data_IF_650763432603
#
_entry.id   IF_650763432603
#
_cell.length_a   1.000
_cell.length_b   1.000
_cell.length_c   1.000
_cell.angle_alpha   90.00
_cell.angle_beta   90.00
_cell.angle_gamma   90.00
#
_symmetry.space_group_name_H-M   'P 1'
#
loop_
_entity.id
_entity.type
_entity.pdbx_description
1 polymer ?
#
# COMPACT_ATOMS: atom_id res chain seq x y z
N UNK A 1 -70.07 0.09 -18.52
CA UNK A 1 -69.46 0.51 -17.54
C UNK A 1 -69.15 1.53 -16.90
N UNK A 2 -69.64 1.92 -15.97
CA UNK A 2 -69.16 3.90 -15.24
C UNK A 2 -67.62 4.25 -15.56
N UNK A 3 -67.20 5.17 -16.07
CA UNK A 3 -65.98 6.03 -15.88
C UNK A 3 -65.73 6.12 -14.61
N UNK A 4 -66.15 6.39 -13.58
CA UNK A 4 -66.00 6.18 -11.69
C UNK A 4 -65.31 4.88 -11.55
N UNK A 5 -66.01 3.79 -12.04
CA UNK A 5 -65.52 2.40 -11.92
C UNK A 5 -64.18 2.31 -12.41
N UNK A 6 -63.86 2.55 -13.85
CA UNK A 6 -62.44 2.22 -14.52
C UNK A 6 -61.63 2.98 -13.70
N UNK A 7 -61.99 4.18 -13.41
CA UNK A 7 -60.85 5.59 -12.62
C UNK A 7 -60.59 4.57 -11.64
N UNK A 8 -61.38 3.99 -10.47
CA UNK A 8 -61.30 3.70 -9.56
C UNK A 8 -60.52 2.34 -9.32
N UNK A 9 -60.27 1.46 -10.02
CA UNK A 9 -59.41 0.33 -11.17
C UNK A 9 -58.00 0.50 -11.57
N UNK A 10 -57.87 2.09 -12.04
CA UNK A 10 -56.83 2.34 -12.47
C UNK A 10 -56.08 3.05 -11.27
N UNK A 11 -56.49 3.75 -10.64
CA UNK A 11 -55.97 4.10 -9.53
C UNK A 11 -55.29 3.03 -8.51
N UNK A 12 -55.89 2.20 -8.19
CA UNK A 12 -55.77 1.31 -7.17
C UNK A 12 -54.32 -0.02 -8.03
N UNK A 13 -54.48 0.29 -9.11
CA UNK A 13 -53.35 -0.82 -9.63
C UNK A 13 -52.19 0.78 -9.57
N UNK A 14 -52.31 1.36 -9.45
CA UNK A 14 -51.18 2.69 -9.61
C UNK A 14 -50.58 2.45 -8.48
N UNK A 15 -51.79 2.15 -7.04
CA UNK A 15 -51.15 2.16 -5.72
C UNK A 15 -50.19 1.11 -5.52
N UNK A 16 -50.74 -0.26 -6.08
CA UNK A 16 -50.20 -1.00 -6.21
C UNK A 16 -49.24 -1.34 -6.69
N UNK A 17 -49.19 -0.65 -7.98
CA UNK A 17 -47.58 -0.61 -8.46
C UNK A 17 -46.61 0.53 -7.86
N UNK A 18 -46.82 1.64 -6.97
CA UNK A 18 -46.26 2.61 -6.22
C UNK A 18 -45.56 1.29 -5.40
N UNK A 19 -46.94 1.01 -4.40
CA UNK A 19 -45.92 0.02 -3.39
C UNK A 19 -45.19 -1.20 -3.98
N UNK A 20 -45.30 -1.74 -4.65
CA UNK A 20 -44.29 -2.84 -5.45
C UNK A 20 -43.03 -2.42 -5.60
N UNK A 21 -42.87 -0.95 -5.93
CA UNK A 21 -41.70 -0.31 -6.13
C UNK A 21 -41.01 0.54 -5.18
N UNK A 22 -41.96 1.38 -4.42
CA UNK A 22 -41.46 1.72 -3.15
C UNK A 22 -40.98 1.12 -2.10
N UNK A 23 -41.67 0.30 -1.45
CA UNK A 23 -41.37 -0.73 -0.71
C UNK A 23 -39.97 -2.03 -0.89
N UNK A 24 -39.24 -2.37 -1.76
CA UNK A 24 -38.31 -2.81 -2.10
C UNK A 24 -37.11 -1.30 -1.39
N UNK A 25 -37.51 -0.72 -2.21
CA UNK A 25 -36.19 1.00 -1.70
C UNK A 25 -36.58 0.87 -0.53
N UNK A 26 -37.20 1.18 0.06
CA UNK A 26 -37.30 1.44 1.54
C UNK A 26 -36.73 0.27 2.64
N UNK A 27 -36.88 -0.66 1.98
CA UNK A 27 -36.18 -2.22 3.04
C UNK A 27 -34.75 -1.84 2.56
N UNK A 28 -33.88 -1.30 1.44
CA UNK A 28 -33.16 -1.45 1.58
C UNK A 28 -32.18 -0.35 1.97
N UNK A 29 -33.08 0.78 1.77
CA UNK A 29 -32.11 1.88 2.92
C UNK A 29 -32.27 1.44 4.15
N UNK A 30 -33.52 0.90 4.69
CA UNK A 30 -33.21 0.55 6.31
C UNK A 30 -32.01 -0.15 6.09
N UNK A 31 -31.92 -1.55 5.44
CA UNK A 31 -30.30 -1.79 5.83
C UNK A 31 -29.40 -1.40 5.46
N UNK A 32 -29.01 -0.32 4.78
CA UNK A 32 -28.10 0.38 4.53
C UNK A 32 -27.95 1.33 5.59
N UNK A 33 -28.93 2.08 6.12
CA UNK A 33 -28.79 2.65 7.18
C UNK A 33 -28.42 1.50 8.46
N UNK A 34 -29.14 0.34 9.04
CA UNK A 34 -28.53 -0.17 9.77
C UNK A 34 -27.23 -0.87 9.96
N UNK A 35 -26.26 -0.74 8.27
CA UNK A 35 -25.07 -1.47 8.24
C UNK A 35 -24.28 -0.69 8.71
N UNK A 36 -24.49 1.17 8.11
CA UNK A 36 -23.58 1.99 8.51
C UNK A 36 -23.53 2.42 9.79
N UNK A 37 -24.52 2.21 11.00
CA UNK A 37 -25.06 2.02 12.09
C UNK A 37 -24.01 1.63 13.03
N UNK A 38 -24.04 -0.12 12.36
CA UNK A 38 -23.33 -0.68 12.71
C UNK A 38 -21.67 -0.77 12.61
N UNK A 39 -21.55 0.10 11.34
CA UNK A 39 -19.99 0.40 11.33
C UNK A 39 -19.39 1.76 12.13
N UNK A 40 -20.02 2.94 12.28
CA UNK A 40 -20.06 4.20 13.35
C UNK A 40 -19.94 3.51 14.92
N UNK A 41 -20.58 2.19 15.00
CA UNK A 41 -20.74 1.74 16.81
C UNK A 41 -19.52 1.13 16.75
N UNK A 42 -18.40 1.14 15.66
CA UNK A 42 -17.18 0.31 15.67
C UNK A 42 -15.84 1.19 15.44
N UNK A 43 -16.55 2.54 15.40
CA UNK A 43 -15.31 3.67 15.78
C UNK A 43 -14.42 3.63 14.26
N UNK A 44 -15.44 2.88 13.09
CA UNK A 44 -14.88 3.02 11.67
C UNK A 44 -15.59 4.15 10.67
N UNK A 45 -14.35 4.58 10.09
CA UNK A 45 -15.13 5.78 9.05
C UNK A 45 -16.16 5.60 8.25
N UNK A 46 -17.72 6.48 8.25
CA UNK A 46 -18.94 6.23 7.01
C UNK A 46 -18.72 7.27 5.95
N UNK A 47 -17.87 8.65 6.37
CA UNK A 47 -18.22 9.72 5.34
C UNK A 47 -16.27 10.06 5.31
N UNK A 48 -16.68 11.38 4.61
CA UNK A 48 -15.64 11.76 4.35
C UNK A 48 -14.54 12.60 5.28
N UNK A 49 -15.70 13.17 5.86
CA UNK A 49 -15.04 14.18 6.53
C UNK A 49 -14.69 13.80 7.96
N UNK A 50 -14.87 11.97 7.95
CA UNK A 50 -13.55 11.52 9.30
C UNK A 50 -12.60 10.90 7.96
N UNK A 51 -12.30 11.50 7.34
CA UNK A 51 -10.88 10.82 6.44
C UNK A 51 -9.77 12.18 6.72
N UNK A 52 -8.76 11.81 6.89
CA UNK A 52 -7.46 12.95 6.98
C UNK A 52 -7.02 12.59 8.15
N UNK A 53 -6.65 13.67 8.54
CA UNK A 53 -6.18 14.33 10.24
C UNK A 53 -7.33 14.78 10.66
N UNK A 54 -7.62 14.21 11.73
CA UNK A 54 -8.58 15.26 12.25
C UNK A 54 -7.65 16.34 13.41
N UNK A 55 -6.64 16.42 13.60
CA UNK A 55 -5.87 17.22 14.41
C UNK A 55 -5.51 18.21 13.63
N UNK A 56 -6.16 19.60 13.95
CA UNK A 56 -5.44 20.27 13.76
C UNK A 56 -4.41 20.59 14.34
N UNK A 57 -3.26 21.29 13.80
CA UNK A 57 -2.18 20.67 13.88
C UNK A 57 -1.73 21.93 15.04
N UNK A 58 -1.83 21.32 16.59
CA UNK A 58 -1.22 21.98 17.12
C UNK A 58 -0.17 22.66 17.85
N UNK A 59 -0.04 24.14 17.03
CA UNK A 59 1.52 24.90 17.38
C UNK A 59 1.59 24.68 18.63
N UNK A 60 2.56 24.41 19.20
CA UNK A 60 3.03 24.27 20.64
C UNK A 60 3.60 22.60 21.44
N UNK A 61 4.73 22.89 22.09
CA UNK A 61 6.17 21.90 21.54
C UNK A 61 6.74 21.22 21.97
N UNK A 62 7.68 20.72 21.50
CA UNK A 62 8.94 19.23 21.78
C UNK A 62 8.58 18.09 21.46
N UNK A 63 8.97 18.00 19.83
CA UNK A 63 9.92 17.08 18.97
C UNK A 63 9.94 18.11 18.02
N UNK A 64 11.95 18.31 17.39
CA UNK A 64 11.90 19.28 16.64
C UNK A 64 11.78 19.32 15.30
N UNK A 65 10.87 17.71 14.95
CA UNK A 65 9.80 18.06 13.60
C UNK A 65 8.89 16.92 13.76
N UNK A 66 7.68 17.26 13.94
CA UNK A 66 6.06 16.69 14.20
C UNK A 66 5.61 15.73 13.06
N UNK A 67 5.71 16.18 11.83
CA UNK A 67 4.85 16.18 10.21
C UNK A 67 5.38 16.02 9.09
N UNK A 68 6.00 14.53 8.88
CA UNK A 68 6.86 14.30 7.89
C UNK A 68 6.36 15.23 6.50
N UNK A 69 4.73 15.18 6.32
CA UNK A 69 4.76 15.91 5.24
C UNK A 69 5.04 17.28 5.17
N UNK A 70 5.29 18.21 6.07
CA UNK A 70 5.38 19.84 6.36
C UNK A 70 7.37 19.32 5.49
N UNK A 71 7.64 18.75 6.38
CA UNK A 71 9.60 18.82 6.08
C UNK A 71 9.44 18.23 4.64
N UNK A 72 8.88 17.53 3.71
CA UNK A 72 9.11 17.10 2.34
C UNK A 72 8.30 18.13 1.90
N UNK A 73 7.36 19.28 2.20
CA UNK A 73 7.09 20.41 1.47
C UNK A 73 8.01 21.56 1.18
N UNK A 74 8.64 21.29 2.19
CA UNK A 74 9.48 22.89 2.65
C UNK A 74 11.43 22.23 1.55
N UNK A 75 11.18 21.25 0.89
CA UNK A 75 12.18 21.15 0.22
C UNK A 75 11.45 20.45 -1.57
N UNK A 76 10.00 20.32 -1.82
CA UNK A 76 9.38 19.72 -2.69
C UNK A 76 10.12 20.77 -3.80
N UNK A 77 10.45 21.71 -4.16
CA UNK A 77 10.89 22.53 -5.05
C UNK A 77 12.13 22.10 -5.55
N UNK A 78 12.95 22.45 -4.54
CA UNK A 78 14.65 21.92 -4.52
C UNK A 78 14.29 20.43 -5.42
N UNK A 79 13.79 19.39 -4.55
CA UNK A 79 12.93 17.57 -5.28
C UNK A 79 12.72 17.73 -6.26
N UNK A 80 11.95 18.99 -7.12
CA UNK A 80 11.47 18.36 -8.32
C UNK A 80 12.51 18.99 -9.50
N UNK A 81 13.44 19.87 -9.08
CA UNK A 81 14.34 20.07 -9.68
C UNK A 81 15.17 18.94 -10.13
N UNK A 82 16.05 18.16 -8.80
CA UNK A 82 16.61 17.60 -8.74
C UNK A 82 16.46 15.77 -9.51
N UNK A 83 14.92 15.75 -9.32
CA UNK A 83 14.75 14.72 -10.06
C UNK A 83 14.55 15.12 -11.30
N UNK A 84 14.01 16.29 -12.34
CA UNK A 84 14.24 16.40 -13.39
C UNK A 84 15.87 16.53 -13.94
N UNK A 85 16.44 16.41 -12.91
CA UNK A 85 18.40 16.27 -13.53
C UNK A 85 18.61 14.67 -13.49
N UNK A 86 17.77 14.28 -12.56
CA UNK A 86 17.85 12.62 -12.68
C UNK A 86 17.26 11.58 -13.69
N UNK A 87 16.14 12.94 -14.28
CA UNK A 87 15.41 11.82 -15.26
C UNK A 87 15.89 10.98 -16.36
N UNK A 88 17.25 11.41 -16.66
CA UNK A 88 17.98 10.49 -18.15
C UNK A 88 18.14 9.29 -17.49
N UNK A 89 18.29 9.11 -16.22
CA UNK A 89 18.51 7.66 -15.58
C UNK A 89 17.79 7.03 -15.38
N UNK A 90 16.11 7.94 -14.51
CA UNK A 90 14.80 7.10 -14.04
C UNK A 90 14.27 6.55 -14.98
N UNK A 91 14.83 6.55 -16.44
CA UNK A 91 13.82 6.43 -17.26
C UNK A 91 14.77 5.28 -18.49
N UNK A 92 15.70 4.86 -17.48
CA UNK A 92 17.08 4.27 -18.62
C UNK A 92 16.53 3.05 -17.80
N UNK A 93 16.71 1.80 -18.41
CA UNK A 93 17.04 0.29 -18.07
C UNK A 93 17.69 0.18 -17.31
N UNK A 94 19.31 0.72 -16.38
CA UNK A 94 19.42 0.64 -15.63
C UNK A 94 18.66 1.24 -14.14
N UNK A 95 17.70 1.72 -14.50
CA UNK A 95 16.65 2.50 -13.31
C UNK A 95 16.43 1.26 -13.34
N UNK A 96 15.90 0.31 -13.54
CA UNK A 96 15.28 -0.89 -13.42
C UNK A 96 16.22 -2.27 -12.39
N UNK A 97 17.50 -2.20 -13.18
CA UNK A 97 18.16 -2.90 -12.74
C UNK A 97 19.23 -2.65 -11.20
N UNK A 98 18.80 -3.53 -9.88
CA UNK A 98 19.22 -2.97 -8.83
C UNK A 98 20.61 -3.58 -8.58
N UNK A 99 21.02 -5.12 -9.67
CA UNK A 99 22.08 -5.05 -8.96
C UNK A 99 23.65 -5.43 -9.76
N UNK A 100 23.18 -4.08 -10.47
CA UNK A 100 24.32 -3.71 -11.93
C UNK A 100 24.58 -2.32 -11.02
N UNK A 101 26.15 -2.38 -10.85
CA UNK A 101 27.00 -1.15 -10.31
C UNK A 101 26.34 -0.04 -11.91
N UNK A 102 26.23 1.39 -10.75
CA UNK A 102 26.40 2.34 -11.58
C UNK A 102 27.42 2.86 -12.59
N UNK A 103 26.90 3.17 -14.00
CA UNK A 103 27.92 3.36 -14.88
C UNK A 103 28.40 4.72 -14.13
N UNK A 104 29.79 4.65 -14.71
CA UNK A 104 30.65 6.18 -15.01
C UNK A 104 30.36 7.03 -15.59
N UNK A 105 29.50 7.31 -16.09
CA UNK A 105 28.29 8.27 -16.71
C UNK A 105 27.06 8.38 -15.16
N UNK A 106 26.74 7.74 -15.02
CA UNK A 106 25.51 8.20 -14.41
C UNK A 106 26.13 8.18 -12.49
N UNK A 107 27.51 7.60 -12.24
CA UNK A 107 27.91 8.20 -11.04
C UNK A 107 28.13 9.94 -11.04
N UNK A 108 28.63 10.38 -12.35
CA UNK A 108 28.97 11.48 -12.79
C UNK A 108 27.57 12.23 -12.91
N UNK A 109 26.49 11.81 -12.99
CA UNK A 109 25.43 12.54 -13.21
C UNK A 109 24.88 12.91 -12.01
N UNK A 110 24.66 11.70 -10.98
CA UNK A 110 24.36 11.52 -9.47
C UNK A 110 25.28 12.50 -8.55
N UNK A 111 26.76 12.35 -9.17
CA UNK A 111 27.40 13.54 -8.09
C UNK A 111 27.05 15.19 -8.76
N UNK A 112 27.02 15.08 -9.62
CA UNK A 112 26.55 16.48 -9.91
C UNK A 112 25.44 17.15 -9.70
N UNK A 113 24.26 16.10 -9.80
CA UNK A 113 23.05 16.08 -9.31
C UNK A 113 22.87 16.63 -7.39
N UNK A 114 23.26 15.75 -6.63
CA UNK A 114 23.31 15.54 -5.36
C UNK A 114 24.22 16.83 -4.90
N UNK A 115 25.20 17.24 -5.60
CA UNK A 115 25.88 18.54 -5.30
C UNK A 115 25.35 19.42 -5.40
N UNK A 116 24.57 19.73 -6.31
CA UNK A 116 23.69 21.17 -6.71
C UNK A 116 22.36 21.71 -5.72
N UNK A 117 22.11 20.32 -5.21
CA UNK A 117 20.61 19.59 -4.38
C UNK A 117 21.14 19.17 -3.18
N UNK A 118 22.39 19.53 -2.51
CA UNK A 118 22.75 18.59 -1.34
C UNK A 118 21.52 19.08 0.48
N UNK A 119 20.58 20.01 0.46
CA UNK A 119 19.59 19.56 0.92
C UNK A 119 18.39 18.86 1.05
N UNK A 120 18.25 18.14 -0.15
CA UNK A 120 17.60 17.17 -0.62
C UNK A 120 17.63 16.03 0.49
N UNK A 121 18.33 15.43 0.28
CA UNK A 121 18.75 13.55 0.75
C UNK A 121 18.76 13.81 2.30
N UNK A 122 19.02 14.94 3.13
CA UNK A 122 18.98 15.23 4.42
C UNK A 122 17.42 15.69 5.10
N UNK A 123 16.81 16.29 4.32
CA UNK A 123 15.61 16.82 4.80
C UNK A 123 14.64 15.83 4.29
N UNK A 124 15.03 14.96 3.39
CA UNK A 124 13.65 13.44 3.45
C UNK A 124 14.36 12.61 4.26
N UNK A 125 15.67 12.13 4.37
CA UNK A 125 15.74 11.32 5.85
C UNK A 125 15.11 12.04 7.22
N UNK A 126 15.02 13.60 7.89
CA UNK A 126 14.79 13.88 8.62
C UNK A 126 13.06 13.81 8.58
N UNK A 127 12.53 13.98 7.35
CA UNK A 127 10.93 13.08 7.16
C UNK A 127 10.77 11.76 7.68
N UNK A 128 11.70 10.79 7.38
CA UNK A 128 11.39 9.69 8.05
C UNK A 128 11.39 9.24 9.26
N UNK A 129 12.22 10.59 10.26
CA UNK A 129 12.36 10.48 11.66
C UNK A 129 11.01 11.05 12.21
N UNK A 130 10.21 11.48 11.80
CA UNK A 130 9.12 12.40 12.33
C UNK A 130 8.23 11.61 13.04
N UNK A 131 7.00 11.91 13.32
CA UNK A 131 6.12 11.20 14.17
C UNK A 131 4.89 10.33 13.59
N UNK A 132 4.47 11.38 12.87
CA UNK A 132 3.27 11.67 11.55
C UNK A 132 3.54 11.93 10.27
N UNK A 133 2.77 11.57 9.47
CA UNK A 133 2.20 11.95 8.01
C UNK A 133 1.21 12.57 8.16
N UNK A 134 0.89 14.20 7.90
CA UNK A 134 -0.21 14.61 8.07
C UNK A 134 -1.33 14.13 6.79
N UNK A 135 -1.81 13.70 6.44
CA UNK A 135 -2.80 13.81 5.04
C UNK A 135 -3.55 14.64 4.54
N UNK A 136 -3.64 15.43 3.81
CA UNK A 136 -4.61 16.20 3.28
C UNK A 136 -5.60 15.95 3.74
N UNK A 137 -6.60 17.45 4.14
CA UNK A 137 -8.18 16.59 5.10
C UNK A 137 -8.93 16.88 3.81
N UNK A 138 -10.17 16.39 3.65
CA UNK A 138 -11.29 16.77 2.55
C UNK A 138 -12.03 17.62 3.00
N UNK A 139 -12.05 18.47 4.25
CA UNK A 139 -12.69 19.29 5.04
C UNK A 139 -11.96 20.75 4.35
N UNK A 140 -13.09 22.06 3.49
CA UNK A 140 -12.87 22.99 3.45
C UNK A 140 -13.66 23.94 3.81
N UNK A 141 -13.13 25.20 3.43
CA UNK A 141 -14.24 26.26 4.00
C UNK A 141 -15.44 26.38 3.53
N UNK A 142 -15.94 25.67 2.45
CA UNK A 142 -17.45 25.67 1.96
C UNK A 142 -18.00 24.44 2.20
N UNK A 143 -17.09 23.40 3.25
CA UNK A 143 -17.90 22.05 3.73
C UNK A 143 -16.47 21.03 3.28
N UNK A 144 -17.73 19.32 2.54
CA UNK A 144 -16.53 18.73 2.35
C UNK A 144 -16.11 18.43 1.31
N UNK A 145 -15.42 18.53 0.44
CA UNK A 145 -14.97 18.43 -0.93
C UNK A 145 -15.58 16.79 -1.36
N UNK A 146 -16.43 17.33 -2.99
CA UNK A 146 -16.85 15.96 -3.64
C UNK A 146 -15.73 14.90 -3.75
N UNK A 147 -16.15 13.73 -3.76
CA UNK A 147 -14.91 12.82 -3.95
C UNK A 147 -14.25 12.62 -4.61
N UNK A 148 -14.39 13.17 -6.12
CA UNK A 148 -13.54 13.43 -7.75
C UNK A 148 -12.53 14.51 -7.15
N UNK A 149 -13.10 15.18 -6.02
CA UNK A 149 -12.25 16.42 -5.92
C UNK A 149 -10.95 16.12 -4.87
N UNK A 150 -11.24 15.55 -4.14
CA UNK A 150 -10.62 14.78 -2.88
C UNK A 150 -9.37 13.73 -3.63
N UNK A 151 -10.26 12.93 -4.77
CA UNK A 151 -8.56 11.80 -5.13
C UNK A 151 -7.68 12.78 -6.10
N UNK A 152 -8.39 13.71 -6.93
CA UNK A 152 -7.41 14.73 -7.54
C UNK A 152 -6.13 15.42 -6.20
N UNK A 153 -6.57 15.53 -5.14
CA UNK A 153 -5.72 15.91 -4.10
C UNK A 153 -4.83 15.07 -3.84
N UNK A 154 -5.40 13.91 -3.13
CA UNK A 154 -4.99 12.29 -2.98
C UNK A 154 -3.53 11.93 -4.06
N UNK A 155 -4.53 11.88 -5.98
CA UNK A 155 -3.58 11.66 -6.62
C UNK A 155 -2.02 12.67 -6.43
N UNK A 156 -2.38 14.22 -6.27
CA UNK A 156 -0.75 14.87 -6.47
C UNK A 156 0.12 14.53 -5.29
N UNK A 157 -0.37 13.97 -4.27
CA UNK A 157 0.29 13.78 -3.30
C UNK A 157 0.82 12.34 -3.08
N UNK A 158 0.19 11.44 -3.70
CA UNK A 158 1.01 10.01 -4.42
C UNK A 158 1.87 10.10 -5.13
N UNK A 159 1.45 11.42 -6.08
CA UNK A 159 2.73 11.55 -7.00
C UNK A 159 4.15 12.37 -6.30
N UNK A 160 3.40 13.17 -5.56
CA UNK A 160 4.90 13.42 -4.90
C UNK A 160 6.13 12.84 -3.94
N UNK A 161 5.18 11.31 -3.66
CA UNK A 161 5.74 10.50 -2.84
C UNK A 161 6.73 9.56 -3.62
N UNK A 162 5.95 9.48 -4.87
CA UNK A 162 6.51 8.69 -5.74
C UNK A 162 7.71 9.30 -6.25
N UNK A 163 7.96 10.23 -6.23
CA UNK A 163 9.09 10.97 -6.65
C UNK A 163 10.09 11.20 -5.18
N UNK A 164 9.82 11.37 -4.48
CA UNK A 164 10.44 11.29 -2.59
C UNK A 164 11.14 9.87 -2.89
N UNK A 165 10.17 8.86 -3.32
CA UNK A 165 10.79 7.92 -2.61
C UNK A 165 12.20 7.24 -4.13
N UNK A 166 11.72 7.80 -5.13
CA UNK A 166 12.86 7.90 -6.41
C UNK A 166 14.18 8.07 -6.24
N UNK A 167 14.19 9.52 -5.25
CA UNK A 167 14.95 10.17 -5.25
C UNK A 167 16.11 10.00 -4.46
N UNK A 168 14.99 9.21 -3.04
CA UNK A 168 15.67 8.28 -1.55
C UNK A 168 16.68 7.37 -2.55
N UNK A 169 16.18 6.11 -3.53
CA UNK A 169 16.54 5.47 -3.74
C UNK A 169 17.61 5.38 -4.30
N UNK A 170 17.50 6.75 -5.98
CA UNK A 170 18.68 7.09 -6.08
C UNK A 170 19.87 7.57 -5.41
N UNK A 171 19.55 8.22 -4.04
CA UNK A 171 20.51 8.29 -3.20
C UNK A 171 21.18 6.65 -2.56
N UNK A 172 20.90 6.18 -2.19
CA UNK A 172 21.06 4.83 -1.79
C UNK A 172 21.75 4.27 -2.79
N UNK A 173 21.54 4.52 -4.10
CA UNK A 173 22.13 3.96 -4.95
C UNK A 173 24.11 4.57 -5.44
N UNK A 174 23.54 5.90 -5.36
CA UNK A 174 24.65 6.81 -5.21
C UNK A 174 25.60 6.35 -3.85
N UNK A 175 25.31 6.15 -2.52
CA UNK A 175 26.06 6.35 -1.74
C UNK A 175 26.68 4.96 -1.56
N UNK A 176 25.90 3.53 -2.37
CA UNK A 176 26.54 2.43 -2.51
C UNK A 176 27.81 2.46 -3.85
N UNK A 177 27.41 3.17 -4.65
CA UNK A 177 28.91 3.57 -5.81
C UNK A 177 29.92 4.28 -4.78
N UNK A 178 29.60 5.28 -3.91
CA UNK A 178 30.67 5.68 -3.33
C UNK A 178 31.34 4.49 -2.04
N UNK A 179 30.67 3.36 -2.24
CA UNK A 179 31.61 2.67 -0.89
C UNK A 179 30.69 2.64 0.22
N UNK A 180 30.13 4.24 0.42
CA UNK A 180 29.29 3.63 1.78
C UNK A 180 27.90 2.98 1.83
N UNK A 181 27.97 1.31 2.19
CA UNK A 181 27.25 0.32 1.80
C UNK A 181 26.18 0.21 2.80
N UNK A 182 26.66 0.77 3.97
CA UNK A 182 25.88 0.74 5.56
C UNK A 182 24.88 2.00 5.07
N UNK A 183 25.09 3.25 4.81
CA UNK A 183 24.61 4.49 4.63
C UNK A 183 23.65 4.45 3.44
N UNK A 184 24.10 3.40 2.29
CA UNK A 184 22.99 3.20 1.42
C UNK A 184 22.10 2.05 2.43
N UNK A 185 22.12 1.61 2.99
CA UNK A 185 21.28 0.45 3.15
C UNK A 185 20.45 1.40 4.38
N UNK A 186 20.93 1.92 5.38
CA UNK A 186 20.22 2.64 6.49
C UNK A 186 19.02 3.60 5.65
N UNK A 187 19.67 4.46 4.01
CA UNK A 187 18.94 5.18 3.11
C UNK A 187 17.33 4.75 2.94
N UNK A 188 17.49 2.96 2.78
CA UNK A 188 16.20 1.95 2.26
C UNK A 188 15.75 2.19 3.25
N UNK A 189 16.21 1.90 4.69
CA UNK A 189 15.27 1.70 5.81
C UNK A 189 14.79 2.88 6.38
N UNK A 190 15.18 4.08 6.13
CA UNK A 190 14.40 5.57 6.17
C UNK A 190 12.96 5.49 5.69
N UNK A 191 13.41 5.04 3.88
CA UNK A 191 12.27 5.03 3.19
C UNK A 191 11.11 4.17 3.87
N UNK A 192 11.59 2.94 3.96
CA UNK A 192 10.67 2.24 4.59
C UNK A 192 9.73 2.60 5.81
N UNK A 193 10.94 3.51 7.01
CA UNK A 193 10.13 4.06 7.87
C UNK A 193 9.10 5.16 7.33
N UNK A 194 9.55 6.18 6.13
CA UNK A 194 8.70 6.87 5.65
C UNK A 194 7.52 5.98 5.38
N UNK A 195 7.15 5.02 4.50
CA UNK A 195 6.06 4.75 4.00
C UNK A 195 5.42 4.33 5.11
N UNK A 196 5.85 3.76 6.73
CA UNK A 196 5.30 3.24 7.61
C UNK A 196 4.40 4.97 8.26
N UNK A 197 4.95 5.65 8.03
CA UNK A 197 4.01 6.87 8.73
C UNK A 197 3.36 7.23 7.67
N UNK A 198 3.17 6.81 6.61
CA UNK A 198 2.22 7.83 5.53
C UNK A 198 1.00 5.93 5.53
N UNK A 199 1.09 4.82 6.21
CA UNK A 199 0.05 3.92 6.39
C UNK A 199 -1.09 4.27 6.72
N UNK A 200 -1.21 5.33 7.31
CA UNK A 200 -2.60 5.98 8.17
C UNK A 200 -3.23 6.79 6.70
N UNK A 201 -3.12 6.85 5.44
CA UNK A 201 -3.54 7.38 4.24
C UNK A 201 -5.11 6.76 4.45
N UNK A 202 -5.54 7.77 3.19
CA UNK A 202 -6.93 7.50 3.23
C UNK A 202 -8.23 6.81 2.28
N UNK A 203 -7.36 5.95 1.57
CA UNK A 203 -7.60 5.11 0.19
C UNK A 203 -6.37 4.12 -0.15
N UNK A 204 -7.05 3.03 -0.76
CA UNK A 204 -6.54 1.80 -1.09
C UNK A 204 -5.27 2.54 -2.01
N UNK A 205 -5.26 3.48 -2.90
CA UNK A 205 -4.42 4.14 -3.83
C UNK A 205 -3.05 4.57 -2.98
N UNK A 206 -3.19 5.32 -2.05
CA UNK A 206 -2.41 5.70 -0.79
C UNK A 206 -2.02 4.49 -0.50
N UNK A 207 -2.47 3.53 -0.08
CA UNK A 207 -1.49 2.46 0.50
C UNK A 207 -0.64 1.67 -0.76
N UNK A 208 -2.01 1.20 -1.71
CA UNK A 208 -0.84 0.55 -3.13
C UNK A 208 0.70 1.41 -3.30
N UNK A 209 0.54 3.14 -3.27
CA UNK A 209 1.85 3.40 -3.75
C UNK A 209 2.79 3.42 -2.43
N UNK A 210 2.31 2.95 -1.32
CA UNK A 210 3.51 2.81 -0.13
C UNK A 210 3.88 1.82 -0.50
N UNK A 211 3.06 0.75 -0.51
CA UNK A 211 3.71 -0.66 -0.61
C UNK A 211 4.71 -0.85 -2.14
N UNK A 212 4.25 -0.05 -3.33
CA UNK A 212 5.26 0.15 -4.75
C UNK A 212 6.76 0.82 -3.86
N UNK A 213 6.57 2.03 -3.31
CA UNK A 213 7.53 2.58 -2.73
C UNK A 213 8.34 1.58 -2.03
N UNK A 214 7.99 0.84 -1.13
CA UNK A 214 8.19 -0.12 -0.07
C UNK A 214 9.05 -1.12 -0.59
N UNK A 215 8.57 -1.39 -1.84
CA UNK A 215 8.71 -2.94 -2.83
C UNK A 215 10.12 -2.30 -3.33
N UNK A 216 10.59 -1.50 -4.06
CA UNK A 216 11.57 -0.64 -4.60
C UNK A 216 12.63 -0.68 -3.69
N UNK A 217 12.45 0.10 -2.30
CA UNK A 217 13.22 -0.25 -1.08
C UNK A 217 14.25 -1.63 -0.99
N UNK A 218 12.91 -2.65 -1.15
CA UNK A 218 13.53 -4.26 -0.64
C UNK A 218 14.33 -4.56 -1.99
N UNK A 219 13.88 -4.23 -3.26
CA UNK A 219 15.15 -4.64 -4.27
C UNK A 219 16.31 -3.86 -4.28
N UNK A 220 16.32 -3.25 -3.58
CA UNK A 220 17.56 -2.17 -3.25
C UNK A 220 18.58 -2.64 -2.15
N UNK A 221 17.87 -3.15 -1.18
CA UNK A 221 18.61 -3.64 -0.46
C UNK A 221 18.70 -5.29 -0.33
N UNK A 222 17.76 -5.65 -1.21
CA UNK A 222 18.24 -7.34 -1.41
C UNK A 222 19.63 -7.62 -2.46
N UNK A 223 19.63 -6.07 -3.45
CA UNK A 223 20.90 -5.89 -4.11
C UNK A 223 21.66 -5.87 -3.11
N UNK A 224 21.97 -5.16 -2.41
CA UNK A 224 22.72 -4.81 -1.26
C UNK A 224 23.36 -6.05 -0.38
N UNK A 225 22.54 -6.80 0.22
CA UNK A 225 22.84 -7.76 1.33
C UNK A 225 23.11 -9.34 0.27
N UNK A 226 22.98 -9.00 -1.02
CA UNK A 226 23.64 -9.92 -1.91
C UNK A 226 25.23 -9.86 -2.54
N UNK A 227 25.65 -8.52 -2.33
CA UNK A 227 27.17 -8.19 -2.67
C UNK A 227 27.95 -8.07 -1.89
N UNK A 228 27.63 -7.06 -0.84
CA UNK A 228 28.78 -6.93 0.21
C UNK A 228 28.10 -7.12 1.87
N UNK A 229 28.70 -7.47 3.20
CA UNK A 229 28.79 -6.89 3.94
C UNK A 229 28.64 -5.89 4.67
N UNK A 230 27.41 -6.25 5.39
CA UNK A 230 26.99 -5.05 6.41
C UNK A 230 27.13 -5.23 7.98
N UNK A 231 27.24 -3.95 8.94
CA UNK A 231 27.11 -4.14 9.81
C UNK A 231 26.67 -4.58 11.51
N UNK A 232 26.32 -5.01 12.21
CA UNK A 232 25.41 -5.75 12.49
C UNK A 232 24.72 -4.85 12.81
N UNK A 233 24.73 -3.26 13.20
CA UNK A 233 23.44 -2.35 13.25
C UNK A 233 22.72 -2.15 12.01
N UNK A 234 23.13 -1.99 11.56
CA UNK A 234 22.79 -2.10 9.77
C UNK A 234 21.41 -2.96 9.58
N UNK A 235 22.23 -4.85 9.95
CA UNK A 235 21.20 -5.56 9.96
C UNK A 235 20.07 -5.85 11.06
N UNK A 236 20.47 -5.17 11.85
CA UNK A 236 19.50 -4.89 13.16
C UNK A 236 18.02 -3.93 12.75
N UNK A 237 18.60 -3.01 12.00
CA UNK A 237 18.08 -1.55 11.60
C UNK A 237 16.76 -2.37 10.45
N UNK A 238 17.36 -2.95 9.90
CA UNK A 238 16.78 -3.37 8.60
C UNK A 238 15.62 -4.51 9.13
N UNK A 239 16.22 -5.58 9.95
CA UNK A 239 14.84 -6.67 10.53
C UNK A 239 14.22 -5.75 11.37
N UNK A 240 14.26 -4.53 12.13
CA UNK A 240 13.47 -4.20 12.74
C UNK A 240 12.25 -3.22 11.94
N UNK A 241 12.79 -2.65 10.82
CA UNK A 241 12.05 -2.03 10.16
C UNK A 241 10.80 -3.10 8.85
N UNK A 242 11.48 -3.92 8.65
CA UNK A 242 11.04 -5.21 7.75
C UNK A 242 9.66 -5.67 8.96
N UNK A 243 10.20 -5.88 10.44
CA UNK A 243 8.81 -6.71 10.78
C UNK A 243 8.07 -5.85 11.51
N UNK A 244 8.09 -4.72 11.18
CA UNK A 244 7.27 -3.40 11.50
C UNK A 244 6.22 -3.46 10.41
N UNK A 245 6.68 -3.77 9.41
CA UNK A 245 5.41 -4.02 8.44
C UNK A 245 4.95 -4.96 7.62
N UNK A 246 5.14 -6.66 8.38
CA UNK A 246 4.36 -7.83 8.39
C UNK A 246 3.20 -7.36 8.79
N UNK A 247 2.61 -6.15 9.35
CA UNK A 247 1.04 -6.25 10.15
C UNK A 247 -0.30 -6.20 9.38
N UNK A 248 -1.16 -7.05 9.00
CA UNK A 248 -2.16 -5.83 8.39
C UNK A 248 -3.20 -5.23 8.79
N UNK A 249 -2.52 -4.48 9.83
CA UNK A 249 -3.18 -3.16 10.09
C UNK A 249 -3.49 -2.35 9.65
N UNK A 250 -2.35 -1.84 8.55
CA UNK A 250 -2.02 -0.72 7.54
C UNK A 250 -3.08 -1.19 6.33
N UNK A 251 -3.06 -2.01 5.71
CA UNK A 251 -4.24 -2.87 5.19
C UNK A 251 -5.56 -2.73 5.35
N UNK A 252 -6.06 -3.28 6.31
CA UNK A 252 -7.26 -3.23 6.93
C UNK A 252 -7.67 -1.84 7.16
N UNK A 253 -6.66 -0.76 7.74
CA UNK A 253 -7.34 0.46 7.61
C UNK A 253 -7.79 1.29 6.92
N UNK A 254 -6.68 0.85 5.31
CA UNK A 254 -7.03 1.09 3.77
C UNK A 254 -8.08 0.66 3.54
N UNK A 255 -8.50 -0.34 3.75
CA UNK A 255 -9.69 -0.66 3.58
C UNK A 255 -11.13 -0.10 4.21
N UNK A 256 -11.36 -0.23 5.42
CA UNK A 256 -12.19 0.70 6.30
C UNK A 256 -11.95 2.40 6.03
N UNK A 257 -10.90 2.96 5.52
CA UNK A 257 -11.03 4.14 4.74
C UNK A 257 -11.42 4.32 3.95
N UNK A 258 -10.90 3.24 2.48
CA UNK A 258 -11.89 3.60 1.14
C UNK A 258 -13.43 2.72 1.48
N UNK A 259 -13.59 2.56 2.04
CA UNK A 259 -15.29 1.97 2.53
C UNK A 259 -15.11 3.50 2.54
N UNK A 260 -15.36 4.38 3.35
CA UNK A 260 -15.64 5.63 3.37
C UNK A 260 -15.93 6.78 2.48
N UNK A 261 -14.68 6.69 1.60
CA UNK A 261 -14.50 7.07 -0.11
C UNK A 261 -15.66 6.76 -0.87
N UNK A 262 -15.43 5.49 -0.92
CA UNK A 262 -16.96 4.87 -1.75
C UNK A 262 -18.20 4.82 -1.32
N UNK A 263 -18.02 4.75 0.13
CA UNK A 263 -19.68 5.22 0.40
C UNK A 263 -20.26 6.89 -0.35
N UNK A 264 -19.04 7.67 0.34
CA UNK A 264 -19.35 9.48 -0.65
C UNK A 264 -19.38 9.21 -2.17
N UNK A 265 -18.90 8.11 -3.23
CA UNK A 265 -18.82 8.14 -4.44
C UNK A 265 -20.34 7.69 -4.62
N UNK A 266 -21.07 6.13 -3.94
CA UNK A 266 -22.11 6.50 -4.06
C UNK A 266 -22.89 7.25 -3.85
N UNK A 267 -22.80 8.11 -2.89
CA UNK A 267 -23.67 9.14 -2.67
C UNK A 267 -24.25 10.36 -3.46
N UNK A 268 -22.64 11.26 -4.02
CA UNK A 268 -23.01 11.66 -5.20
C UNK A 268 -23.76 11.48 -6.23
N UNK A 269 -23.90 10.08 -6.61
CA UNK A 269 -24.43 9.33 -7.65
C UNK A 269 -26.13 9.58 -7.72
N UNK A 270 -26.70 10.54 -7.19
CA UNK A 270 -27.84 11.29 -6.72
C UNK A 270 -28.85 10.03 -7.03
N UNK A 271 -29.69 9.67 -7.64
CA UNK A 271 -31.37 9.05 -7.74
C UNK A 271 -30.98 7.57 -8.04
N UNK A 272 -29.43 7.71 -9.11
CA UNK A 272 -29.04 6.47 -9.45
C UNK A 272 -29.03 5.56 -7.62
N UNK A 273 -28.21 6.12 -6.93
CA UNK A 273 -28.12 5.56 -5.78
C UNK A 273 -29.29 4.76 -5.50
N UNK A 274 -30.29 5.72 -5.46
CA UNK A 274 -32.02 4.58 -4.58
C UNK A 274 -32.02 3.76 -5.23
N UNK A 275 -32.49 3.64 -6.47
CA UNK A 275 -32.91 2.74 -7.73
C UNK A 275 -31.98 1.10 -7.65
N UNK A 276 -30.55 1.47 -7.98
CA UNK A 276 -29.30 0.56 -8.38
C UNK A 276 -29.24 -0.40 -6.52
N UNK A 277 -29.54 -0.39 -6.09
CA UNK A 277 -29.02 -1.33 -4.51
C UNK A 277 -27.67 -1.29 -4.25
N UNK A 278 -26.59 -0.03 -5.15
CA UNK A 278 -25.05 -0.89 -5.21
C UNK A 278 -24.53 -0.29 -4.20
N UNK A 279 -25.43 0.84 -3.21
CA UNK A 279 -24.63 0.56 -2.30
C UNK A 279 -24.75 -0.35 -1.10
N UNK A 280 -25.80 -1.12 -1.02
CA UNK A 280 -25.63 -2.34 0.24
C UNK A 280 -24.72 -3.44 -0.34
N UNK A 281 -24.94 -3.72 -2.27
CA UNK A 281 -23.94 -5.04 -2.07
C UNK A 281 -22.40 -4.25 -2.21
N UNK A 282 -22.04 -2.86 -2.11
CA UNK A 282 -20.94 -2.69 -1.50
C UNK A 282 -20.64 -2.74 -0.58
N UNK A 283 -21.29 -2.51 0.63
CA UNK A 283 -21.10 -2.34 2.24
C UNK A 283 -20.74 -3.91 2.49
N UNK A 284 -21.78 -4.85 1.83
CA UNK A 284 -21.73 -6.10 2.46
C UNK A 284 -20.21 -6.45 1.42
N UNK A 285 -19.99 -6.46 0.26
CA UNK A 285 -18.78 -7.17 -0.36
C UNK A 285 -17.37 -6.05 0.49
N UNK A 286 -17.40 -5.05 0.81
CA UNK A 286 -16.37 -4.62 1.61
C UNK A 286 -16.09 -5.04 3.18
N UNK A 287 -17.09 -5.22 3.40
CA UNK A 287 -17.35 -6.14 4.89
C UNK A 287 -16.53 -7.41 4.85
N UNK A 288 -17.07 -8.41 3.85
CA UNK A 288 -16.03 -9.45 3.05
C UNK A 288 -15.00 -9.01 3.05
N UNK A 289 -14.72 -8.35 2.14
CA UNK A 289 -12.68 -8.07 2.29
C UNK A 289 -12.58 -7.37 3.85
N UNK A 290 -12.78 -6.88 4.35
CA UNK A 290 -11.94 -6.61 5.69
C UNK A 290 -11.86 -7.75 6.52
N UNK A 291 -12.82 -8.67 6.63
CA UNK A 291 -13.35 -9.82 7.73
C UNK A 291 -12.07 -10.81 6.78
N UNK A 292 -11.87 -10.75 5.38
CA UNK A 292 -11.21 -11.90 4.96
C UNK A 292 -9.30 -10.99 4.91
N UNK A 293 -9.30 -9.52 5.46
CA UNK A 293 -8.13 -9.14 5.43
C UNK A 293 -7.44 -9.72 6.91
N UNK A 294 -8.66 -9.94 8.03
CA UNK A 294 -7.84 -10.95 9.32
C UNK A 294 -7.67 -12.08 9.25
N UNK A 295 -7.81 -12.83 8.11
CA UNK A 295 -7.50 -14.28 7.86
C UNK A 295 -6.14 -14.75 6.57
N UNK A 296 -5.31 -15.33 7.25
CA UNK A 296 -4.33 -16.20 6.53
C UNK A 296 -4.79 -16.48 5.06
N UNK A 297 -4.06 -16.19 4.13
CA UNK A 297 -4.08 -16.69 2.76
C UNK A 297 -4.16 -18.03 2.80
N UNK A 298 -3.96 -18.90 3.42
CA UNK A 298 -3.63 -20.43 2.92
C UNK A 298 -5.16 -20.68 3.53
N UNK A 299 -6.14 -19.68 4.82
CA UNK A 299 -6.99 -19.99 5.08
C UNK A 299 -8.18 -19.45 4.40
N UNK A 300 -8.01 -18.63 3.71
CA UNK A 300 -8.96 -18.22 2.65
C UNK A 300 -9.80 -19.57 1.80
N UNK A 301 -11.54 -18.96 2.35
CA UNK A 301 -12.29 -19.83 1.43
C UNK A 301 -12.30 -19.63 0.28
N UNK A 302 -12.91 -20.60 -0.95
CA UNK A 302 -12.45 -20.67 -2.50
C UNK A 302 -13.90 -19.68 -3.01
N UNK A 303 -14.79 -19.44 -2.19
CA UNK A 303 -15.59 -18.43 -2.52
C UNK A 303 -15.85 -17.13 -1.91
N UNK A 304 -16.06 -16.31 -3.08
CA UNK A 304 -15.82 -14.37 -2.91
C UNK A 304 -16.79 -14.10 -2.05
N UNK A 305 -17.75 -14.94 -2.23
CA UNK A 305 -19.26 -14.37 -1.83
C UNK A 305 -20.28 -14.06 -3.07
N UNK A 306 -21.76 -13.37 -2.71
CA UNK A 306 -22.32 -13.33 -3.64
C UNK A 306 -22.23 -12.30 -5.11
N UNK A 307 -22.96 -12.70 -6.47
CA UNK A 307 -22.28 -11.79 -7.45
C UNK A 307 -23.35 -10.76 -7.03
N UNK A 308 -22.11 -9.84 -7.74
CA UNK A 308 -22.30 -8.09 -7.19
C UNK A 308 -22.76 -7.48 -8.43
N UNK A 309 -23.83 -6.65 -7.92
CA UNK A 309 -23.77 -5.28 -9.33
C UNK A 309 -22.59 -4.69 -9.72
N UNK A 310 -22.54 -4.19 -11.32
CA UNK A 310 -21.78 -3.89 -12.15
C UNK A 310 -20.80 -3.04 -11.30
N UNK A 311 -21.27 -1.72 -10.61
CA UNK A 311 -20.64 -0.93 -10.20
C UNK A 311 -19.61 -1.35 -8.71
N UNK A 312 -20.44 -1.65 -7.80
CA UNK A 312 -19.43 -2.63 -6.94
C UNK A 312 -18.54 -3.51 -7.17
N UNK A 313 -18.66 -4.22 -8.50
CA UNK A 313 -17.68 -5.18 -9.11
C UNK A 313 -16.59 -4.33 -9.76
N UNK A 314 -16.76 -3.03 -9.96
CA UNK A 314 -15.98 -2.18 -10.47
C UNK A 314 -14.73 -1.88 -9.06
N UNK A 315 -15.31 -1.49 -7.96
CA UNK A 315 -14.67 -0.88 -6.92
C UNK A 315 -13.62 -2.24 -6.25
N UNK A 316 -14.55 -3.57 -6.44
CA UNK A 316 -13.68 -4.69 -5.44
C UNK A 316 -13.02 -5.17 -6.51
N UNK A 317 -12.69 -4.69 -7.98
CA UNK A 317 -11.43 -4.90 -8.63
C UNK A 317 -10.12 -4.56 -8.36
N UNK A 318 -10.31 -3.30 -7.51
CA UNK A 318 -9.38 -2.43 -7.14
C UNK A 318 -9.11 -2.98 -5.62
N UNK A 319 -10.21 -3.17 -4.99
CA UNK A 319 -9.82 -3.87 -3.59
C UNK A 319 -9.34 -5.21 -3.90
N UNK A 320 -9.66 -6.11 -4.66
CA UNK A 320 -8.46 -7.70 -4.68
C UNK A 320 -7.40 -7.16 -5.33
N UNK A 321 -6.64 -5.95 -6.28
CA UNK A 321 -5.78 -5.90 -6.28
C UNK A 321 -4.71 -5.36 -5.24
N UNK A 322 -5.24 -4.79 -4.50
CA UNK A 322 -5.15 -4.10 -3.44
C UNK A 322 -4.27 -5.23 -2.04
N UNK A 323 -5.53 -6.21 -2.36
CA UNK A 323 -5.08 -7.50 -1.57
C UNK A 323 -3.95 -8.09 -1.95
N UNK A 324 -3.79 -8.38 -3.63
CA UNK A 324 -2.74 -9.09 -4.00
C UNK A 324 -1.40 -8.22 -4.28
N UNK A 325 -1.23 -7.07 -3.73
CA UNK A 325 -0.61 -5.87 -3.35
C UNK A 325 0.27 -6.34 -2.06
N UNK A 326 -0.43 -6.38 -1.08
CA UNK A 326 -0.87 -6.48 0.24
C UNK A 326 0.56 -7.98 0.54
N UNK A 327 -0.23 -9.12 -0.06
CA UNK A 327 0.36 -10.31 0.01
C UNK A 327 1.56 -10.65 -0.71
N UNK A 328 1.63 -9.55 -1.78
CA UNK A 328 3.23 -9.53 -2.29
C UNK A 328 4.19 -8.76 -2.01
N UNK A 329 3.79 -7.44 -0.80
CA UNK A 329 4.77 -6.93 -0.04
C UNK A 329 5.01 -7.88 1.60
N UNK A 330 4.00 -8.59 1.66
CA UNK A 330 4.30 -9.20 3.04
C UNK A 330 5.50 -10.15 2.93
N UNK A 331 4.89 -11.17 1.77
CA UNK A 331 6.20 -12.09 0.76
C UNK A 331 7.70 -11.65 0.95
N UNK A 332 7.30 -10.48 0.53
CA UNK A 332 8.81 -9.90 -0.28
C UNK A 332 9.47 -9.39 1.57
N UNK A 333 8.81 -8.79 2.11
CA UNK A 333 9.36 -8.51 3.96
C UNK A 333 9.87 -9.41 4.14
N UNK A 334 9.00 -10.81 4.10
CA UNK A 334 9.62 -12.23 5.25
C UNK A 334 10.82 -12.63 4.16
N UNK A 335 10.78 -11.95 3.05
CA UNK A 335 11.98 -12.79 2.12
C UNK A 335 13.65 -12.52 2.54
N UNK A 336 13.06 -11.46 2.43
CA UNK A 336 14.29 -9.80 3.19
C UNK A 336 14.78 -10.47 4.03
N UNK A 337 13.82 -10.73 5.21
CA UNK A 337 14.21 -10.89 6.69
C UNK A 337 14.94 -12.01 6.66
N UNK A 338 14.74 -13.15 5.52
CA UNK A 338 15.68 -14.02 5.77
C UNK A 338 17.11 -14.32 5.57
N UNK A 339 16.73 -13.19 4.08
CA UNK A 339 17.90 -13.05 3.60
C UNK A 339 19.08 -12.41 4.56
N UNK A 340 18.37 -11.36 5.11
CA UNK A 340 19.12 -10.46 6.43
C UNK A 340 19.32 -11.65 7.22
N UNK A 341 18.73 -12.23 7.87
CA UNK A 341 19.07 -13.26 8.97
C UNK A 341 20.34 -14.10 8.54
N UNK A 342 19.97 -14.87 7.38
CA UNK A 342 21.54 -15.43 6.40
C UNK A 342 22.72 -14.66 6.44
N UNK A 343 22.53 -13.63 5.90
CA UNK A 343 24.42 -12.63 5.66
C UNK A 343 24.53 -11.99 7.52
N UNK A 344 23.67 -12.04 8.10
CA UNK A 344 24.02 -11.35 9.68
C UNK A 344 24.35 -12.69 10.35
N UNK A 345 24.02 -14.12 9.95
CA UNK A 345 24.94 -15.45 10.91
C UNK A 345 25.78 -15.94 9.97
N UNK A 346 26.24 -14.95 9.21
CA UNK A 346 27.30 -15.45 7.87
C UNK A 346 27.47 -16.94 7.36
N UNK A 347 25.70 -17.86 7.28
CA UNK A 347 25.56 -19.19 7.10
C UNK A 347 25.78 -18.98 5.45
N UNK A 348 26.29 -20.32 5.25
CA UNK A 348 27.58 -20.70 3.63
C UNK A 348 26.67 -21.89 3.22
N UNK A 349 26.03 -22.78 4.17
CA UNK A 349 25.43 -23.96 4.12
C UNK A 349 24.99 -24.29 2.39
N UNK A 350 24.77 -25.85 1.98
CA UNK A 350 23.69 -25.85 0.88
C UNK A 350 22.72 -25.98 1.71
N UNK A 351 21.91 -26.60 2.57
CA UNK A 351 20.73 -26.41 3.29
C UNK A 351 20.70 -25.97 4.17
N UNK A 352 19.96 -24.76 4.13
CA UNK A 352 19.93 -23.94 5.48
C UNK A 352 18.45 -24.39 6.32
N UNK A 353 18.36 -24.80 7.51
CA UNK A 353 16.73 -24.94 8.06
C UNK A 353 16.27 -23.73 8.40
N UNK A 354 15.14 -23.18 8.69
CA UNK A 354 14.24 -22.16 9.74
C UNK A 354 15.13 -22.29 10.82
N UNK A 355 15.20 -23.09 11.59
CA UNK A 355 15.84 -22.64 12.76
C UNK A 355 17.14 -22.18 13.09
N UNK A 356 17.85 -22.18 12.03
CA UNK A 356 19.60 -21.52 12.04
C UNK A 356 19.26 -19.60 11.57
N UNK A 357 18.55 -19.01 11.39
CA UNK A 357 17.72 -18.07 10.99
C UNK A 357 17.04 -17.04 12.27
N UNK A 358 17.12 -17.48 13.49
CA UNK A 358 16.79 -17.07 14.82
C UNK A 358 15.79 -16.10 14.33
N UNK A 359 15.13 -15.97 13.31
CA UNK A 359 13.58 -15.54 13.25
C UNK A 359 12.26 -16.55 13.72
N UNK A 360 11.52 -15.29 14.06
CA UNK A 360 9.74 -16.18 14.58
C UNK A 360 9.29 -17.17 13.58
N UNK A 361 8.84 -18.08 13.36
CA UNK A 361 8.31 -19.01 12.07
C UNK A 361 7.49 -18.46 11.47
N UNK A 362 6.48 -17.57 12.54
CA UNK A 362 5.48 -16.54 11.50
C UNK A 362 6.28 -15.39 10.11
N UNK A 363 7.69 -15.17 10.47
CA UNK A 363 8.54 -14.34 9.69
C UNK A 363 8.98 -15.47 8.38
N UNK A 364 9.11 -16.68 8.53
CA UNK A 364 9.78 -17.74 7.87
C UNK A 364 8.32 -18.23 6.95
N UNK A 365 7.24 -17.99 7.50
CA UNK A 365 6.13 -18.92 6.68
C UNK A 365 5.38 -17.76 5.38
N UNK A 366 5.22 -18.98 4.66
CA UNK A 366 4.40 -18.73 3.28
C UNK A 366 2.87 -18.51 3.04
N UNK A 367 2.69 -16.76 3.46
CA UNK A 367 1.38 -16.46 2.99
C UNK A 367 0.36 -18.01 2.57
N UNK A 368 0.58 -18.06 1.77
CA UNK A 368 -0.34 -18.90 0.41
C UNK A 368 -0.47 -20.35 0.40
N UNK A 369 0.70 -21.34 1.36
CA UNK A 369 0.53 -22.22 1.49
C UNK A 369 0.64 -23.00 3.21
N UNK A 370 0.77 -21.83 4.09
CA UNK A 370 1.28 -21.96 5.45
C UNK A 370 2.19 -22.94 5.52
N UNK A 371 2.71 -22.86 5.16
CA UNK A 371 4.63 -23.64 4.94
C UNK A 371 5.86 -22.93 5.00
N UNK A 372 7.06 -23.25 5.49
CA UNK A 372 8.15 -22.13 4.71
C UNK A 372 8.34 -21.55 3.97
N UNK A 373 8.24 -20.82 3.32
CA UNK A 373 9.37 -20.16 2.58
C UNK A 373 10.40 -20.83 2.05
N UNK A 374 10.46 -20.87 0.08
CA UNK A 374 11.47 -21.76 -0.02
C UNK A 374 13.12 -20.95 -0.29
N UNK A 375 13.82 -21.39 0.08
CA UNK A 375 15.51 -20.94 0.38
C UNK A 375 16.07 -21.89 -0.36
N UNK A 376 16.82 -21.23 -1.59
CA UNK A 376 17.74 -22.02 -2.54
C UNK A 376 18.98 -21.09 -2.45
N UNK A 377 20.46 -22.25 -2.81
CA UNK A 377 21.10 -21.43 -3.05
C UNK A 377 21.65 -21.13 -4.87
N UNK A 378 21.71 -20.23 -5.25
CA UNK A 378 21.79 -20.06 -6.36
C UNK A 378 23.26 -20.43 -7.33
N UNK A 379 23.43 -20.87 -8.43
CA UNK A 379 24.43 -21.54 -8.82
C UNK A 379 25.83 -20.03 -8.38
N UNK A 380 25.46 -18.72 -8.03
CA UNK A 380 26.46 -18.22 -7.76
C UNK A 380 26.81 -18.34 -5.91
N UNK A 381 26.96 -17.09 -5.47
CA UNK A 381 27.03 -16.86 -4.09
C UNK A 381 25.90 -16.28 -3.48
N UNK A 382 24.61 -16.09 -4.15
CA UNK A 382 24.11 -15.39 -3.59
C UNK A 382 22.63 -16.68 -3.31
N UNK A 383 21.54 -15.86 -2.30
CA UNK A 383 20.52 -16.68 -2.08
C UNK A 383 19.17 -16.35 -3.03
N UNK A 384 18.39 -17.39 -3.09
CA UNK A 384 16.88 -17.01 -3.89
C UNK A 384 16.12 -17.97 -2.51
N UNK A 385 15.00 -16.62 -2.44
CA UNK A 385 14.27 -17.19 -1.47
C UNK A 385 12.72 -16.85 -2.24
N UNK A 386 11.71 -17.64 -1.73
CA UNK A 386 10.10 -17.20 -2.80
C UNK A 386 8.95 -18.14 -1.85
N UNK A 387 8.21 -17.89 -2.42
CA UNK A 387 6.65 -17.75 -2.12
C UNK A 387 5.97 -18.85 -3.27
N UNK A 388 5.48 -19.88 -2.96
CA UNK A 388 5.15 -20.45 -3.84
C UNK A 388 3.75 -20.30 -4.64
N UNK A 389 3.15 -19.13 -4.26
CA UNK A 389 2.34 -18.03 -4.73
C UNK A 389 0.82 -18.71 -4.98
N UNK A 390 -0.47 -18.20 -5.21
CA UNK A 390 -1.82 -18.11 -4.58
C UNK A 390 -2.02 -19.67 -5.76
N UNK A 391 -1.11 -20.32 -6.50
CA UNK A 391 -1.23 -21.28 -7.28
C UNK A 391 -0.19 -22.56 -7.08
N UNK A 392 -0.66 -23.63 -6.41
CA UNK A 392 0.37 -24.34 -6.37
C UNK A 392 0.44 -25.39 -7.59
N UNK A 393 -0.39 -24.97 -8.57
CA UNK A 393 0.01 -26.26 -9.95
C UNK A 393 1.01 -25.63 -10.96
N UNK A 394 1.60 -26.44 -10.73
CA UNK A 394 3.23 -26.84 -11.94
C UNK A 394 2.42 -26.10 -13.05
N UNK A 395 2.40 -24.84 -13.36
CA UNK A 395 2.50 -24.47 -15.15
C UNK A 395 4.18 -23.58 -15.39
N UNK A 396 4.42 -23.59 -16.38
CA UNK A 396 5.65 -22.38 -16.41
C UNK A 396 4.87 -20.74 -16.02
N UNK A 397 3.68 -20.41 -16.12
CA UNK A 397 3.14 -19.71 -16.09
C UNK A 397 3.48 -18.69 -14.58
N UNK A 398 3.21 -20.17 -14.03
CA UNK A 398 3.19 -19.79 -11.86
C UNK A 398 4.85 -19.76 -11.56
N UNK A 399 5.72 -20.54 -12.61
CA UNK A 399 6.95 -20.55 -12.12
C UNK A 399 7.51 -18.75 -12.32
N UNK A 400 7.04 -18.36 -13.38
CA UNK A 400 7.08 -16.70 -13.54
C UNK A 400 6.49 -15.90 -12.25
N UNK A 401 5.21 -16.43 -12.25
CA UNK A 401 4.38 -15.55 -10.70
C UNK A 401 5.50 -15.90 -9.75
N UNK A 402 6.16 -17.36 -9.13
CA UNK A 402 6.73 -17.13 -8.21
C UNK A 402 8.24 -16.70 -8.17
N UNK A 403 8.81 -16.49 -9.17
CA UNK A 403 10.17 -15.32 -9.83
C UNK A 403 9.49 -14.37 -9.12
N UNK A 404 8.77 -13.62 -9.34
CA UNK A 404 8.14 -11.91 -8.95
C UNK A 404 7.33 -11.90 -7.69
N UNK A 405 7.17 -13.36 -6.79
CA UNK A 405 7.00 -13.49 -5.40
C UNK A 405 8.03 -14.25 -4.47
N UNK A 406 9.34 -13.61 -4.91
CA UNK A 406 10.44 -13.59 -4.04
C UNK A 406 11.51 -12.70 -4.41
N UNK A 407 12.57 -12.76 -3.51
CA UNK A 407 13.89 -12.51 -4.16
C UNK A 407 14.93 -13.29 -5.00
N UNK A 408 15.92 -12.26 -4.93
CA UNK A 408 16.90 -13.38 -6.36
C UNK A 408 18.60 -12.76 -6.09
N UNK A 409 19.34 -12.96 -5.91
CA UNK A 409 20.84 -12.30 -6.94
C UNK A 409 20.62 -11.70 -8.34
#
# INVERSE_FOLDING_TARGET
MNAKTISLGCLGLLCVGLLLVTFPIGLRQYRVRAQLQAIASNGDPISLSELGDPTTVSVWPMADKVDARSEILDVTEPSERLYKKLQPYLISNAAADHHQPLSTQNEALFEDAFQKHPQVLPALRDASHCQRYAWPSPLTPSGVMPPDQYMQVLLKEVSRLRMVGRLMLCGSRFLAAKGKVDESAMLCVDLMRLTGLQETGPTIVVYQTNVAIRQSAIDQLNAILQAEPLDPGTHAAIEQALAEHESSDAFLHALKTERAYGIASFESMGMIRSISGGLQDYLSAMKTQIDLGKTPTCDLPATRGPPLGALSQIAMTAVDACRASFERDRIRCRCLRILNAIRMHELTGEELTHDQLDLPVIATQDPYSGDPLKIEKTSGEGWRIHSVGPNPFKNAANQRNSEDLGLSP
#
